data_IF_066378305161
#
_entry.id   IF_066378305161
#
_cell.length_a   1.000
_cell.length_b   1.000
_cell.length_c   1.000
_cell.angle_alpha   90.00
_cell.angle_beta   90.00
_cell.angle_gamma   90.00
#
_symmetry.space_group_name_H-M   'P 1'
#
loop_
_entity.id
_entity.type
_entity.pdbx_description
1 polymer ?
#
# COMPACT_ATOMS: atom_id res chain seq x y z
N UNK A 1 3.73 1.99 -25.84
CA UNK A 1 2.91 3.30 -25.82
C UNK A 1 3.22 3.69 -24.35
N UNK A 2 3.82 4.90 -24.04
CA UNK A 2 3.88 5.51 -23.14
C UNK A 2 2.87 6.10 -22.01
N UNK A 3 2.42 5.39 -21.38
CA UNK A 3 1.33 5.74 -20.31
C UNK A 3 1.90 7.13 -19.27
N UNK A 4 1.95 8.13 -19.35
CA UNK A 4 2.03 9.28 -18.84
C UNK A 4 1.35 9.49 -17.67
N UNK A 5 1.23 8.55 -17.09
CA UNK A 5 0.13 8.01 -15.86
C UNK A 5 1.12 9.36 -15.01
N UNK A 6 0.96 10.70 -14.79
CA UNK A 6 1.32 11.59 -13.76
C UNK A 6 1.33 11.30 -12.48
N UNK A 7 1.95 10.39 -11.64
CA UNK A 7 2.11 9.65 -10.32
C UNK A 7 0.88 9.08 -10.06
N UNK A 8 0.46 7.75 -10.81
CA UNK A 8 -0.45 6.70 -10.31
C UNK A 8 -1.99 7.14 -10.29
N UNK A 9 -2.02 8.62 -10.79
CA UNK A 9 -3.54 8.61 -10.68
C UNK A 9 -4.29 7.73 -11.38
N UNK A 10 -4.24 7.09 -13.24
CA UNK A 10 -4.88 5.92 -13.64
C UNK A 10 -5.22 4.79 -12.63
N UNK A 11 -4.06 4.64 -11.92
CA UNK A 11 -4.22 3.24 -10.95
C UNK A 11 -4.94 3.48 -10.02
N UNK A 12 -5.19 4.93 -9.35
CA UNK A 12 -6.04 5.05 -8.08
C UNK A 12 -7.58 5.51 -8.79
N UNK A 13 -7.61 5.70 -10.04
CA UNK A 13 -8.74 6.08 -10.62
C UNK A 13 -9.45 4.60 -10.87
N UNK A 14 -8.42 3.86 -11.43
CA UNK A 14 -9.04 2.33 -11.97
C UNK A 14 -9.43 1.43 -11.02
N UNK A 15 -9.62 2.01 -9.32
CA UNK A 15 -10.11 1.22 -8.30
C UNK A 15 -11.27 2.15 -7.81
N UNK A 16 -11.76 3.04 -8.32
CA UNK A 16 -13.20 3.22 -8.24
C UNK A 16 -14.31 1.77 -8.86
N UNK A 17 -15.34 1.69 -8.47
CA UNK A 17 -16.11 0.82 -8.48
C UNK A 17 -15.23 -0.72 -8.38
N UNK A 18 -14.20 -1.08 -7.99
CA UNK A 18 -13.88 -2.14 -7.43
C UNK A 18 -14.25 -2.67 -6.36
N UNK A 19 -14.57 -4.08 -6.09
CA UNK A 19 -14.63 -4.41 -4.94
C UNK A 19 -13.62 -5.53 -4.50
N UNK A 20 -13.05 -5.00 -3.42
CA UNK A 20 -11.74 -5.15 -2.48
C UNK A 20 -11.96 -6.71 -2.04
N UNK A 21 -11.22 -8.07 -2.06
CA UNK A 21 -11.47 -9.26 -2.18
C UNK A 21 -10.10 -9.88 -1.13
N UNK A 22 -8.67 -9.04 -1.32
CA UNK A 22 -8.46 -9.23 -0.18
C UNK A 22 -7.00 -7.66 0.10
N UNK A 23 -6.60 -7.71 1.51
CA UNK A 23 -5.44 -6.71 1.56
C UNK A 23 -4.24 -7.57 1.94
N UNK A 24 -3.53 -6.68 1.85
CA UNK A 24 -1.70 -7.34 2.35
C UNK A 24 -1.20 -5.79 2.61
N UNK A 25 -0.83 -6.25 4.05
CA UNK A 25 0.28 -5.07 4.78
C UNK A 25 1.51 -5.35 4.31
N UNK A 26 2.41 -4.21 4.39
CA UNK A 26 3.93 -4.97 4.27
C UNK A 26 4.36 -3.50 5.66
N UNK A 27 4.86 -4.98 6.26
CA UNK A 27 5.33 -4.57 7.72
C UNK A 27 7.06 -4.81 7.69
N UNK A 28 7.31 -3.73 8.68
CA UNK A 28 9.12 -4.07 8.82
C UNK A 28 9.30 -5.29 9.32
N UNK A 29 10.17 -6.07 9.63
CA UNK A 29 10.58 -7.35 10.09
C UNK A 29 12.31 -7.04 10.58
N UNK A 30 12.53 -7.27 11.53
CA UNK A 30 13.82 -7.48 12.08
C UNK A 30 13.95 -8.65 13.43
N UNK A 31 14.51 -9.73 13.04
CA UNK A 31 14.28 -10.95 13.97
C UNK A 31 13.02 -11.66 13.82
N UNK A 32 12.61 -11.59 15.09
CA UNK A 32 11.49 -12.11 15.52
C UNK A 32 10.32 -11.22 16.06
N UNK A 33 10.86 -9.22 15.47
CA UNK A 33 9.62 -8.51 16.00
C UNK A 33 9.28 -7.75 14.23
N UNK A 34 7.96 -7.45 14.30
CA UNK A 34 7.22 -7.21 13.31
C UNK A 34 6.43 -5.98 13.86
N UNK A 35 7.40 -5.00 12.90
CA UNK A 35 6.43 -3.28 13.47
C UNK A 35 5.31 -3.44 12.42
N UNK A 36 4.57 -2.91 13.05
CA UNK A 36 3.34 -3.01 12.32
C UNK A 36 2.47 -1.89 12.30
N UNK A 37 3.11 -0.75 12.76
CA UNK A 37 2.50 0.70 13.05
C UNK A 37 2.45 1.83 11.37
N UNK A 38 3.48 1.34 10.41
CA UNK A 38 3.53 1.85 9.20
C UNK A 38 3.78 0.37 7.83
N UNK A 39 4.12 1.51 7.07
CA UNK A 39 4.50 0.57 5.83
C UNK A 39 3.21 0.51 4.64
N UNK A 40 3.86 -0.22 3.90
CA UNK A 40 3.12 0.06 2.33
C UNK A 40 1.32 -0.59 2.13
N UNK A 41 0.40 -0.69 2.11
CA UNK A 41 -1.23 -1.20 1.53
C UNK A 41 -1.38 -1.72 0.32
N UNK A 42 -1.74 -2.88 0.15
CA UNK A 42 -2.25 -2.78 -1.62
C UNK A 42 -3.77 -3.77 -1.12
N UNK A 43 -4.26 -3.56 -1.98
CA UNK A 43 -5.87 -4.19 -2.39
C UNK A 43 -5.96 -5.16 -3.54
N UNK A 44 -6.43 -6.22 -3.50
CA UNK A 44 -6.72 -6.71 -4.79
C UNK A 44 -8.02 -6.55 -4.98
N UNK A 45 -8.86 -6.57 -6.23
CA UNK A 45 -10.05 -6.47 -6.20
C UNK A 45 -10.75 -7.68 -7.18
N UNK A 46 -11.89 -7.57 -7.28
CA UNK A 46 -12.60 -8.75 -7.68
C UNK A 46 -12.47 -9.39 -9.24
N UNK A 47 -12.01 -8.39 -9.58
CA UNK A 47 -11.50 -8.16 -11.51
C UNK A 47 -10.06 -8.60 -11.60
N UNK A 48 -9.67 -8.95 -10.23
CA UNK A 48 -7.57 -9.54 -9.74
C UNK A 48 -6.97 -8.15 -10.39
N UNK A 49 -7.14 -7.21 -10.64
CA UNK A 49 -6.58 -5.46 -10.32
C UNK A 49 -6.01 -5.40 -9.07
N UNK A 50 -5.29 -4.69 -9.13
CA UNK A 50 -3.98 -4.73 -7.83
C UNK A 50 -4.52 -2.80 -7.41
N UNK A 51 -4.64 -2.55 -6.65
CA UNK A 51 -3.70 -1.37 -6.01
C UNK A 51 -2.78 -1.02 -4.85
N UNK A 52 -1.95 -0.81 -5.19
CA UNK A 52 -0.63 -0.07 -3.86
C UNK A 52 -0.62 1.24 -3.37
N UNK A 53 -0.43 1.34 -2.33
CA UNK A 53 -0.22 3.12 -2.11
C UNK A 53 1.24 2.23 -1.18
N UNK A 54 1.99 3.16 -1.67
CA UNK A 54 3.65 2.92 -1.36
C UNK A 54 4.54 4.31 -0.89
N UNK A 55 5.54 4.55 -0.61
CA UNK A 55 6.32 5.49 0.11
C UNK A 55 7.48 5.79 -1.46
N UNK A 56 7.48 6.52 -1.62
CA UNK A 56 8.48 6.88 -2.93
C UNK A 56 9.85 6.58 -2.19
N UNK A 57 10.69 7.22 -3.24
CA UNK A 57 12.07 6.63 -2.75
C UNK A 57 12.46 8.08 -2.39
N UNK A 58 11.95 9.24 -2.34
CA UNK A 58 12.94 10.19 -1.43
C UNK A 58 11.78 10.51 -0.14
N UNK A 59 11.05 9.53 0.19
CA UNK A 59 10.10 9.26 1.46
C UNK A 59 9.05 10.01 1.51
N UNK A 60 8.88 11.64 0.55
CA UNK A 60 8.63 12.14 0.32
C UNK A 60 6.94 12.24 -0.39
N UNK A 61 6.91 11.14 -1.02
CA UNK A 61 5.84 11.49 -2.26
C UNK A 61 5.31 9.84 -1.70
N UNK A 62 3.64 9.78 -2.31
CA UNK A 62 3.10 8.23 -1.85
C UNK A 62 3.00 7.58 -3.69
N UNK A 63 3.67 6.63 -3.38
CA UNK A 63 3.29 5.86 -4.78
C UNK A 63 2.34 5.31 -5.06
N UNK A 64 1.76 5.84 -5.74
CA UNK A 64 0.49 4.87 -6.51
C UNK A 64 0.62 3.80 -7.67
N UNK A 65 0.12 2.90 -7.91
CA UNK A 65 0.91 1.53 -8.45
C UNK A 65 -0.30 0.75 -8.64
N UNK A 66 -0.43 0.31 -10.27
CA UNK A 66 -1.61 -0.86 -10.50
C UNK A 66 -1.15 -2.66 -10.68
N UNK A 67 0.01 -2.53 -9.51
CA UNK A 67 1.02 -3.82 -9.95
C UNK A 67 1.25 -4.16 -8.55
N UNK A 68 1.31 -5.62 -8.14
CA UNK A 68 1.43 -6.04 -6.67
C UNK A 68 2.75 -5.54 -6.40
N UNK A 69 2.84 -5.38 -4.98
CA UNK A 69 4.16 -5.41 -4.03
C UNK A 69 5.17 -6.55 -4.75
N UNK A 70 6.31 -5.99 -4.65
CA UNK A 70 7.45 -7.26 -5.20
C UNK A 70 8.65 -6.92 -3.60
N UNK A 71 9.07 -8.10 -3.08
CA UNK A 71 9.63 -8.17 -2.34
C UNK A 71 11.39 -7.97 -2.40
N UNK A 72 12.12 -6.99 -2.35
CA UNK A 72 12.86 -6.78 -3.28
C UNK A 72 14.54 -7.72 -3.24
N UNK A 73 14.42 -8.56 -2.12
CA UNK A 73 15.11 -9.55 -1.43
C UNK A 73 14.33 -10.92 -2.07
N UNK A 74 13.42 -11.23 -2.85
CA UNK A 74 13.02 -12.64 -3.42
C UNK A 74 13.60 -12.84 -4.56
N UNK A 75 14.16 -13.94 -4.25
CA UNK A 75 14.14 -15.27 -3.55
C UNK A 75 15.48 -14.75 -2.89
N UNK A 76 15.48 -14.90 -1.77
CA UNK A 76 16.98 -14.24 -1.00
C UNK A 76 17.90 -15.50 -0.47
N UNK A 77 18.43 -15.50 -1.25
CA UNK A 77 19.45 -16.70 -1.50
C UNK A 77 21.05 -15.99 -1.76
N UNK A 78 21.34 -14.50 -2.14
CA UNK A 78 22.72 -13.96 -2.12
C UNK A 78 22.98 -14.02 -0.16
N UNK A 79 23.85 -14.06 -0.29
CA UNK A 79 24.94 -14.66 1.27
C UNK A 79 24.64 -12.57 2.11
N UNK A 80 24.51 -11.91 1.24
CA UNK A 80 25.39 -10.09 1.31
C UNK A 80 23.87 -10.01 1.66
N UNK A 81 22.74 -10.02 0.74
CA UNK A 81 21.31 -9.83 1.34
C UNK A 81 20.98 -10.29 2.66
N UNK A 82 21.37 -11.62 2.75
CA UNK A 82 21.18 -12.75 4.02
C UNK A 82 21.66 -12.27 5.35
N UNK A 83 22.80 -11.94 5.32
CA UNK A 83 23.57 -11.08 5.67
C UNK A 83 22.80 -9.38 6.49
N UNK A 84 22.54 -8.73 5.40
CA UNK A 84 21.92 -7.58 5.49
C UNK A 84 20.58 -7.49 6.27
N UNK A 85 19.46 -8.16 5.76
CA UNK A 85 18.11 -8.86 6.31
C UNK A 85 18.09 -9.39 7.68
N UNK A 86 19.20 -10.10 7.75
CA UNK A 86 19.52 -10.80 9.79
C UNK A 86 20.04 -9.60 10.26
N UNK A 87 20.84 -8.41 9.94
CA UNK A 87 21.31 -7.50 10.59
C UNK A 87 20.14 -6.38 10.67
N UNK A 88 19.53 -5.74 9.63
CA UNK A 88 18.72 -4.20 9.37
C UNK A 88 17.61 -4.47 9.42
N UNK A 89 16.88 -6.07 8.65
CA UNK A 89 15.74 -6.21 8.63
C UNK A 89 15.52 -5.75 7.30
N UNK A 90 13.88 -6.35 6.97
CA UNK A 90 13.29 -5.87 5.69
C UNK A 90 12.10 -5.40 5.82
N UNK A 91 11.28 -5.22 4.73
CA UNK A 91 9.45 -4.87 4.93
C UNK A 91 9.03 -6.24 4.55
N UNK A 92 8.18 -6.95 4.91
CA UNK A 92 7.47 -8.34 4.40
C UNK A 92 6.12 -8.48 4.46
N UNK A 93 5.66 -8.82 3.44
CA UNK A 93 3.88 -9.27 2.83
C UNK A 93 3.53 -9.87 3.67
N UNK A 94 1.87 -9.21 4.51
CA UNK A 94 1.63 -10.32 5.34
C UNK A 94 -0.20 -10.09 5.02
N UNK A 95 -0.86 -11.28 4.72
CA UNK A 95 -1.70 -11.05 4.11
C UNK A 95 -2.89 -10.66 5.44
N UNK A 96 -3.59 -9.53 5.51
CA UNK A 96 -4.58 -9.33 6.60
C UNK A 96 -5.89 -9.74 6.22
N UNK A 97 -6.49 -10.14 5.01
CA UNK A 97 -7.86 -9.98 4.54
C UNK A 97 -8.71 -10.22 6.02
N UNK A 98 -8.33 -11.06 6.69
CA UNK A 98 -9.22 -11.76 7.73
C UNK A 98 -9.10 -11.44 9.04
N UNK A 99 -8.26 -10.38 8.96
CA UNK A 99 -7.76 -9.60 10.36
C UNK A 99 -8.82 -8.12 10.90
N UNK A 100 -8.99 -7.78 11.77
CA UNK A 100 -9.35 -6.66 12.17
C UNK A 100 -8.47 -5.37 12.42
N UNK A 101 -8.74 -4.48 12.06
CA UNK A 101 -9.66 -3.71 11.42
C UNK A 101 -9.56 -3.72 9.71
N UNK A 102 -9.10 -4.93 9.09
CA UNK A 102 -9.22 -4.59 7.31
C UNK A 102 -10.28 -5.91 6.74
N UNK A 103 -10.46 -6.66 7.75
CA UNK A 103 -11.83 -7.34 7.46
C UNK A 103 -12.88 -6.52 7.28
N UNK A 104 -13.72 -5.52 8.17
CA UNK A 104 -14.36 -4.73 7.85
C UNK A 104 -14.63 -4.12 6.10
N UNK A 105 -13.22 -4.07 5.28
CA UNK A 105 -13.57 -3.45 3.90
C UNK A 105 -13.64 -4.51 2.93
N UNK A 106 -13.37 -6.28 3.28
CA UNK A 106 -13.54 -7.05 2.37
C UNK A 106 -14.66 -6.76 1.82
N UNK A 107 -15.35 -7.19 0.33
CA UNK A 107 -16.49 -7.05 -0.02
C UNK A 107 -17.12 -5.89 -0.44
N UNK A 108 -16.45 -4.70 0.50
CA UNK A 108 -16.59 -3.25 -0.01
C UNK A 108 -16.28 -2.61 -1.60
N UNK A 109 -17.04 -1.82 -1.69
CA UNK A 109 -16.99 -1.26 -3.50
C UNK A 109 -15.94 0.05 -2.96
N UNK A 110 -15.18 0.22 -3.69
CA UNK A 110 -14.46 1.95 -3.56
C UNK A 110 -15.18 2.45 -4.67
N UNK A 111 -16.36 3.58 -4.10
CA UNK A 111 -17.27 4.32 -4.54
C UNK A 111 -16.27 5.82 -4.69
N UNK A 112 -15.18 6.65 -3.80
CA UNK A 112 -14.58 7.38 -4.60
C UNK A 112 -13.25 7.44 -4.30
N UNK A 113 -12.22 8.27 -4.92
CA UNK A 113 -11.02 8.24 -4.59
C UNK A 113 -10.21 9.74 -4.30
N UNK A 114 -9.51 10.37 -3.29
CA UNK A 114 -8.93 11.39 -3.61
C UNK A 114 -7.66 11.58 -3.14
N UNK A 115 -7.21 12.49 -3.69
CA UNK A 115 -5.52 12.64 -3.80
C UNK A 115 -5.43 14.11 -2.95
N UNK A 116 -4.13 13.93 -1.88
CA UNK A 116 -3.80 14.99 -1.25
C UNK A 116 -2.40 15.63 -1.77
N UNK A 117 -2.00 16.27 -2.95
CA UNK A 117 -0.30 16.95 -3.68
C UNK A 117 0.25 17.49 -2.29
N UNK A 118 1.37 16.85 -3.10
CA UNK A 118 2.85 18.26 -2.81
C UNK A 118 2.62 19.38 -3.48
N UNK A 119 3.81 20.18 -2.63
CA UNK A 119 3.46 21.56 -3.55
C UNK A 119 4.24 21.20 -5.31
N UNK A 120 4.61 20.20 -5.52
CA UNK A 120 4.93 19.62 -6.78
C UNK A 120 4.17 19.13 -7.80
N UNK A 121 2.95 18.78 -7.27
CA UNK A 121 2.05 18.01 -7.27
C UNK A 121 1.69 16.22 -7.47
N UNK A 122 2.86 16.07 -6.92
CA UNK A 122 3.19 14.37 -6.75
C UNK A 122 1.89 14.29 -5.25
N UNK A 123 1.30 13.22 -5.19
CA UNK A 123 0.86 12.77 -4.22
C UNK A 123 1.55 12.38 -2.94
N UNK A 124 0.58 13.03 -2.00
CA UNK A 124 1.19 12.84 -0.59
C UNK A 124 0.18 12.04 0.16
N UNK A 125 -0.58 12.08 -0.14
CA UNK A 125 -1.87 10.68 0.48
C UNK A 125 -3.34 10.58 -0.45
N UNK A 126 -3.38 9.40 -0.39
CA UNK A 126 -4.55 9.44 -1.32
C UNK A 126 -5.84 8.79 -0.22
N UNK A 127 -6.94 8.45 -0.46
CA UNK A 127 -8.67 8.37 0.58
C UNK A 127 -9.04 7.57 -0.41
N UNK A 128 -9.26 5.95 -0.08
CA UNK A 128 -10.56 5.64 -0.60
C UNK A 128 -11.86 5.60 0.15
N UNK A 129 -12.99 5.71 -0.38
CA UNK A 129 -13.98 5.98 -0.08
C UNK A 129 -15.00 4.69 0.17
N UNK A 130 -15.48 3.90 0.40
CA UNK A 130 -16.27 2.75 0.47
C UNK A 130 -17.68 2.55 1.37
N UNK A 131 -18.26 3.65 1.32
CA UNK A 131 -19.72 3.70 1.86
C UNK A 131 -19.17 4.77 2.89
N UNK A 132 -19.80 3.96 4.33
CA UNK A 132 -19.50 4.53 5.80
C UNK A 132 -17.93 4.61 5.79
N UNK A 133 -17.16 3.47 5.40
CA UNK A 133 -16.03 3.02 5.56
C UNK A 133 -14.92 4.13 4.43
N UNK A 134 -13.80 4.28 5.19
CA UNK A 134 -12.64 4.97 4.84
C UNK A 134 -11.20 4.35 4.98
N UNK A 135 -10.87 4.54 3.94
CA UNK A 135 -9.03 4.18 3.82
C UNK A 135 -8.18 5.16 3.57
N UNK A 136 -7.61 6.00 4.52
CA UNK A 136 -6.29 6.89 3.86
C UNK A 136 -4.82 6.25 4.12
N UNK A 137 -3.99 6.61 2.99
CA UNK A 137 -2.73 5.82 3.14
C UNK A 137 -2.03 7.32 2.83
N UNK A 138 -0.95 8.18 3.86
CA UNK A 138 -0.37 8.98 3.90
C UNK A 138 1.19 9.15 3.75
N UNK A 139 1.99 9.62 3.29
CA UNK A 139 3.75 9.44 3.43
C UNK A 139 3.79 10.19 4.74
N UNK A 140 4.72 10.28 5.31
CA UNK A 140 4.55 10.55 7.03
C UNK A 140 6.47 11.12 6.79
N UNK A 141 7.27 11.58 6.70
CA UNK A 141 8.63 11.24 6.79
C UNK A 141 8.76 10.46 6.06
N UNK A 142 9.64 9.60 5.81
CA UNK A 142 9.80 8.55 4.90
C UNK A 142 8.81 7.11 4.91
N UNK A 143 7.79 7.37 5.62
CA UNK A 143 6.97 6.33 5.90
C UNK A 143 5.74 6.35 5.61
N UNK A 144 4.81 5.38 5.20
CA UNK A 144 3.69 5.07 4.64
C UNK A 144 2.78 4.89 6.20
N UNK A 145 1.72 6.16 6.94
CA UNK A 145 1.17 5.79 7.42
C UNK A 145 -0.76 5.56 6.97
N UNK A 146 -1.39 4.33 7.20
CA UNK A 146 -2.87 3.98 7.01
C UNK A 146 -3.64 4.21 8.40
N UNK A 147 -4.54 5.09 7.84
CA UNK A 147 -5.87 4.88 8.64
C UNK A 147 -6.93 4.78 8.14
N UNK A 148 -7.54 3.84 9.36
CA UNK A 148 -8.79 2.78 8.86
C UNK A 148 -9.77 3.47 9.65
N UNK A 149 -10.84 3.81 9.04
CA UNK A 149 -12.13 4.11 9.56
C UNK A 149 -13.38 3.34 8.91
N UNK A 150 -13.32 1.91 9.75
CA UNK A 150 -14.39 1.02 9.67
C UNK A 150 -15.93 1.46 10.04
N UNK A 151 -17.51 1.43 8.84
CA UNK A 151 -18.54 2.01 9.34
C UNK A 151 -19.00 1.24 10.61
#
# INVERSE_FOLDING_TARGET
>A
MSDNDEHGRSALNGAVDGTIVAVRRMFYVLGDEVDRSEGPIEFTFHNGATLLLDSGVDGSELRIRSAPWRDPFEPLVDPVNIEYVAESGKYTAFDVTDEEPYSAFTGRRVDAVSVVPLPDGRPRAATLYLGEAVVKAETVADEVIVTLVPA
#
